data_IF_833459057545
#
_entry.id   IF_833459057545
#
_cell.length_a   1.000
_cell.length_b   1.000
_cell.length_c   1.000
_cell.angle_alpha   90.00
_cell.angle_beta   90.00
_cell.angle_gamma   90.00
#
_symmetry.space_group_name_H-M   'P 1'
#
loop_
_entity.id
_entity.type
_entity.pdbx_description
1 polymer ?
#
# COMPACT_ATOMS: atom_id res chain seq x y z
N UNK A 1 -9.12 -16.70 -11.14
CA UNK A 1 -9.64 -15.42 -10.64
C UNK A 1 -8.69 -14.20 -10.93
N UNK A 2 -8.94 -13.77 -11.71
CA UNK A 2 -8.33 -12.67 -12.17
C UNK A 2 -8.91 -11.32 -11.68
N UNK A 3 -8.22 -10.86 -10.37
CA UNK A 3 -8.99 -9.82 -9.20
C UNK A 3 -8.85 -8.90 -10.09
N UNK A 4 -9.48 -8.07 -10.63
CA UNK A 4 -8.82 -6.37 -11.06
C UNK A 4 -9.21 -5.86 -9.78
N UNK A 5 -7.73 -6.21 -9.49
CA UNK A 5 -7.07 -4.34 -8.40
C UNK A 5 -5.71 -3.93 -9.01
N UNK A 6 -6.25 -2.54 -8.92
CA UNK A 6 -5.19 -1.97 -9.49
C UNK A 6 -4.75 -0.89 -8.74
N UNK A 7 -3.80 -0.29 -8.70
CA UNK A 7 -3.17 0.90 -8.60
C UNK A 7 -3.87 2.13 -8.67
N UNK A 8 -3.29 3.13 -7.44
CA UNK A 8 -4.22 4.46 -7.19
C UNK A 8 -2.74 5.27 -8.21
N UNK A 9 -3.04 6.16 -9.31
CA UNK A 9 -2.09 6.08 -10.12
C UNK A 9 -1.89 7.62 -9.91
N UNK A 10 -2.76 8.11 -9.58
CA UNK A 10 -2.69 9.68 -9.46
C UNK A 10 -2.19 10.65 -8.48
N UNK A 11 -2.05 11.53 -8.01
CA UNK A 11 -2.91 12.29 -6.33
C UNK A 11 -3.80 12.10 -5.95
N UNK A 12 -4.27 13.05 -7.04
CA UNK A 12 -6.05 12.76 -6.57
C UNK A 12 -6.90 11.56 -6.21
N UNK A 13 -6.49 10.22 -6.94
CA UNK A 13 -6.78 9.30 -6.49
C UNK A 13 -6.06 8.81 -5.36
N UNK A 14 -4.93 8.78 -4.85
CA UNK A 14 -4.36 9.11 -3.47
C UNK A 14 -5.39 9.62 -2.31
N UNK A 15 -5.69 10.89 -2.64
CA UNK A 15 -6.07 11.78 -1.84
C UNK A 15 -7.62 11.35 -1.69
N UNK A 16 -8.50 11.32 -2.38
CA UNK A 16 -9.84 10.42 -2.89
C UNK A 16 -10.09 9.24 -2.16
N UNK A 17 -9.12 8.29 -2.17
CA UNK A 17 -9.09 7.12 -1.60
C UNK A 17 -8.70 7.31 -0.02
N UNK A 18 -7.68 8.45 0.34
CA UNK A 18 -7.51 8.62 1.85
C UNK A 18 -8.69 8.99 2.59
N UNK A 19 -9.26 10.14 1.70
CA UNK A 19 -10.68 10.79 2.23
C UNK A 19 -11.72 9.63 2.49
N UNK A 20 -11.90 9.19 1.51
CA UNK A 20 -12.76 7.96 1.54
C UNK A 20 -12.85 6.94 2.72
N UNK A 21 -11.73 6.06 2.76
CA UNK A 21 -11.44 5.95 3.80
C UNK A 21 -11.64 6.37 5.72
N UNK A 22 -11.23 7.75 5.63
CA UNK A 22 -11.37 8.76 6.51
C UNK A 22 -12.89 8.64 6.76
N UNK A 23 -14.17 8.69 6.23
CA UNK A 23 -14.87 9.00 6.80
C UNK A 23 -15.94 7.87 7.40
N UNK A 24 -15.17 6.61 6.85
CA UNK A 24 -15.72 5.41 7.80
C UNK A 24 -15.55 5.43 8.87
N UNK A 25 -15.91 4.18 10.35
CA UNK A 25 -15.81 4.00 10.94
C UNK A 25 -14.15 3.78 11.62
N UNK A 26 -13.69 4.58 12.86
CA UNK A 26 -12.36 4.41 12.73
C UNK A 26 -11.17 4.91 11.65
N UNK A 27 -11.89 6.06 10.97
CA UNK A 27 -10.86 7.12 10.22
C UNK A 27 -9.53 7.11 10.13
N UNK A 28 -9.13 7.54 11.07
CA UNK A 28 -7.97 7.88 11.26
C UNK A 28 -6.74 6.33 11.36
N UNK A 29 -7.73 5.50 11.93
CA UNK A 29 -7.03 4.12 11.75
C UNK A 29 -6.46 4.02 9.86
N UNK A 30 -7.91 3.81 9.56
CA UNK A 30 -7.94 3.11 7.89
C UNK A 30 -7.20 4.23 7.17
N UNK A 31 -6.92 5.81 7.33
CA UNK A 31 -6.03 6.40 6.58
C UNK A 31 -4.78 6.29 6.61
N UNK A 32 -3.91 5.91 7.75
CA UNK A 32 -3.19 5.40 8.60
C UNK A 32 -2.60 4.01 8.07
N UNK A 33 -3.41 3.33 7.97
CA UNK A 33 -3.08 1.81 6.95
C UNK A 33 -2.63 2.39 5.39
N UNK A 34 -3.51 3.07 5.43
CA UNK A 34 -3.22 3.57 3.50
C UNK A 34 -1.87 3.78 3.83
N UNK A 35 -1.80 4.77 4.06
CA UNK A 35 -0.44 5.68 4.52
C UNK A 35 0.69 4.25 4.63
N UNK A 36 0.92 3.95 5.47
CA UNK A 36 1.66 2.87 5.87
C UNK A 36 2.00 1.59 4.60
N UNK A 37 0.47 1.88 4.01
CA UNK A 37 0.88 0.80 2.76
C UNK A 37 1.52 1.25 1.45
N UNK A 38 1.28 2.67 1.17
CA UNK A 38 1.11 2.94 0.03
C UNK A 38 3.15 3.78 -0.19
N UNK A 39 3.47 3.72 1.47
CA UNK A 39 4.79 4.31 1.56
C UNK A 39 5.86 3.29 1.91
N UNK A 40 5.42 2.01 2.05
CA UNK A 40 6.23 0.58 2.78
C UNK A 40 6.17 -0.22 1.32
N UNK A 41 5.29 -0.19 0.42
CA UNK A 41 4.95 -1.60 -0.50
C UNK A 41 4.85 -2.56 0.63
N UNK A 42 4.60 -2.48 1.61
CA UNK A 42 4.18 -4.33 2.23
C UNK A 42 2.97 -4.80 2.01
N UNK A 43 2.73 -6.01 2.32
CA UNK A 43 1.36 -6.85 1.89
C UNK A 43 0.38 -6.72 3.03
N UNK A 44 -0.65 -6.57 2.80
CA UNK A 44 -1.58 -6.59 3.93
C UNK A 44 -1.62 -7.05 5.07
N UNK A 45 -1.50 -8.35 5.19
CA UNK A 45 -1.09 -9.45 5.91
C UNK A 45 0.17 -8.64 6.68
N UNK A 46 1.52 -8.45 6.26
CA UNK A 46 2.30 -8.05 7.06
C UNK A 46 2.27 -6.44 7.78
N UNK A 47 1.70 -5.51 7.02
CA UNK A 47 1.10 -4.27 7.97
C UNK A 47 0.36 -4.83 8.97
N UNK A 48 -0.51 -5.61 9.01
CA UNK A 48 -1.33 -5.96 10.02
C UNK A 48 -0.56 -5.98 11.51
N UNK A 49 0.62 -7.10 10.94
CA UNK A 49 1.22 -7.54 12.00
C UNK A 49 2.22 -6.60 12.94
N UNK A 50 2.00 -5.24 12.30
CA UNK A 50 3.17 -4.65 12.86
C UNK A 50 2.56 -3.78 14.00
N UNK A 51 3.85 -3.77 14.85
CA UNK A 51 3.40 -2.92 16.78
C UNK A 51 3.50 -1.58 16.88
N UNK A 52 2.93 -1.23 17.78
CA UNK A 52 3.50 0.28 18.13
C UNK A 52 4.66 0.83 18.35
N UNK A 53 5.42 -0.30 19.38
CA UNK A 53 6.91 -0.85 19.74
C UNK A 53 7.84 -0.60 18.82
N UNK A 54 7.45 -0.91 17.67
CA UNK A 54 7.89 -1.45 16.23
C UNK A 54 8.28 -0.20 15.59
N UNK A 55 6.94 0.70 15.63
CA UNK A 55 7.03 1.96 14.37
C UNK A 55 7.61 3.04 14.99
N UNK A 56 6.84 3.61 16.40
CA UNK A 56 7.14 4.39 17.27
C UNK A 56 8.23 5.43 17.72
N UNK A 57 8.45 6.47 16.69
CA UNK A 57 9.66 7.20 16.56
C UNK A 57 10.61 6.96 16.05
N UNK A 58 10.84 5.39 15.25
CA UNK A 58 11.67 4.72 14.72
C UNK A 58 11.84 5.42 13.21
N UNK A 59 13.05 5.60 12.43
CA UNK A 59 13.39 6.00 11.24
C UNK A 59 13.14 4.49 10.17
N UNK A 60 13.65 3.70 10.85
CA UNK A 60 13.50 2.23 10.26
C UNK A 60 13.34 0.97 11.19
N UNK A 61 12.59 -0.20 11.06
CA UNK A 61 12.47 -0.95 11.32
C UNK A 61 12.68 -2.36 10.46
N UNK A 62 13.35 -3.42 11.05
CA UNK A 62 14.05 -4.94 10.36
C UNK A 62 12.46 -5.67 10.92
N UNK A 63 11.60 -6.38 10.01
CA UNK A 63 10.39 -7.16 10.24
C UNK A 63 10.84 -8.42 9.30
N UNK A 64 10.32 -9.66 9.57
CA UNK A 64 10.32 -10.90 9.02
C UNK A 64 8.69 -10.77 8.03
N UNK A 65 8.86 -11.10 6.81
CA UNK A 65 7.88 -11.22 6.18
C UNK A 65 7.10 -12.83 6.30
N UNK A 66 5.99 -12.72 6.93
CA UNK A 66 5.22 -13.58 6.86
C UNK A 66 5.07 -14.41 5.60
N UNK A 67 5.25 -13.97 4.85
CA UNK A 67 4.71 -15.38 3.51
C UNK A 67 6.10 -16.15 2.86
N UNK A 68 6.94 -15.16 3.06
CA UNK A 68 9.00 -15.54 2.44
C UNK A 68 9.37 -15.99 3.61
N UNK A 69 9.65 -15.32 4.83
CA UNK A 69 10.41 -15.84 6.18
C UNK A 69 11.03 -15.06 6.05
N UNK A 70 11.40 -13.72 4.95
CA UNK A 70 12.75 -12.97 4.77
C UNK A 70 12.77 -12.37 5.45
N UNK A 71 13.90 -11.65 5.75
CA UNK A 71 14.08 -10.30 7.04
C UNK A 71 14.14 -8.94 6.24
N UNK A 72 14.10 -7.75 5.87
CA UNK A 72 13.43 -6.73 5.30
C UNK A 72 13.78 -5.25 6.33
N UNK A 73 14.38 -4.51 5.89
CA UNK A 73 14.20 -3.12 6.44
C UNK A 73 13.02 -2.35 5.97
N UNK A 74 12.44 -1.90 6.66
CA UNK A 74 11.13 -0.87 6.11
C UNK A 74 11.78 0.23 7.14
N UNK A 75 11.63 1.65 5.70
CA UNK A 75 11.84 3.01 6.11
C UNK A 75 10.96 3.52 6.22
N UNK A 76 10.49 4.09 7.46
CA UNK A 76 9.71 4.80 8.25
C UNK A 76 9.56 6.43 8.15
N UNK A 77 10.96 6.83 7.86
CA UNK A 77 11.44 8.19 7.68
C UNK A 77 10.66 9.33 7.77
N UNK A 78 9.56 8.73 6.50
CA UNK A 78 8.71 10.12 5.93
C UNK A 78 7.12 9.61 6.16
N UNK A 79 7.13 8.72 7.53
CA UNK A 79 6.14 9.01 8.18
C UNK A 79 6.19 8.46 9.71
N UNK A 80 7.18 9.32 9.93
CA UNK A 80 7.77 8.94 11.22
C UNK A 80 6.65 10.29 11.90
N UNK A 81 6.62 11.60 11.58
CA UNK A 81 5.51 12.16 12.38
C UNK A 81 4.22 11.91 12.63
N UNK A 82 4.10 11.25 11.51
CA UNK A 82 2.22 10.91 11.53
C UNK A 82 2.03 9.72 12.51
N UNK A 83 3.49 8.32 12.10
CA UNK A 83 2.99 7.57 13.43
C UNK A 83 3.44 7.65 14.94
N UNK A 84 4.30 8.74 15.06
CA UNK A 84 4.55 9.51 16.62
C UNK A 84 3.06 9.72 17.42
N UNK A 85 2.30 10.43 15.98
CA UNK A 85 0.81 10.97 16.74
C UNK A 85 0.15 10.01 16.35
N UNK A 86 -0.10 9.29 15.59
CA UNK A 86 -1.14 7.92 15.67
C UNK A 86 -0.89 6.96 16.90
N UNK A 87 0.25 6.81 17.50
CA UNK A 87 0.92 5.96 18.73
C UNK A 87 1.06 6.52 19.55
N UNK A 88 0.65 8.15 20.04
CA UNK A 88 1.15 8.46 21.38
C UNK A 88 0.93 8.24 22.95
N UNK A 89 -0.46 7.85 23.03
CA UNK A 89 -1.20 6.89 23.65
C UNK A 89 -0.81 5.86 24.24
N UNK A 90 -0.13 5.12 22.89
CA UNK A 90 -0.64 3.54 23.03
C UNK A 90 0.86 2.61 23.45
N UNK A 91 0.16 1.19 24.22
CA UNK A 91 1.33 0.98 24.92
C UNK A 91 2.14 0.03 23.57
N UNK A 92 3.42 -0.05 23.76
CA UNK A 92 4.31 -0.90 23.00
C UNK A 92 3.96 -1.78 22.46
N UNK A 93 3.79 -2.89 23.17
CA UNK A 93 2.90 -4.31 22.62
C UNK A 93 1.49 -4.26 22.29
N UNK A 94 1.02 -3.37 22.38
CA UNK A 94 -0.65 -3.12 20.92
C UNK A 94 -0.30 -3.44 19.78
N UNK A 95 -0.90 -3.79 18.82
CA UNK A 95 -1.24 -4.24 17.36
C UNK A 95 -1.33 -2.57 17.35
N UNK A 96 -0.39 -2.47 15.97
CA UNK A 96 -0.27 -1.15 15.31
C UNK A 96 -2.14 -0.85 14.75
N UNK A 97 -2.78 -1.48 14.34
CA UNK A 97 -3.64 -1.26 13.81
C UNK A 97 -4.88 -2.81 14.33
N UNK A 98 -5.50 -1.88 15.41
CA UNK A 98 -6.69 -2.58 16.28
C UNK A 98 -8.19 -3.05 15.37
N UNK A 99 -8.44 -3.99 15.71
CA UNK A 99 -9.94 -4.16 15.48
C UNK A 99 -11.03 -3.66 16.40
N UNK A 100 -12.10 -3.24 15.93
CA UNK A 100 -13.20 -2.66 16.93
C UNK A 100 -13.50 -3.41 18.36
N UNK A 101 -13.17 -5.30 18.26
CA UNK A 101 -13.45 -6.17 19.18
C UNK A 101 -12.55 -6.27 20.31
N UNK A 102 -10.86 -5.29 19.44
CA UNK A 102 -9.81 -5.51 20.32
C UNK A 102 -8.48 -6.33 19.91
N UNK A 103 -7.68 -6.64 19.62
CA UNK A 103 -6.66 -7.41 19.35
C UNK A 103 -6.38 -6.74 17.78
N UNK A 104 -5.46 -7.25 16.63
CA UNK A 104 -5.21 -7.09 15.43
C UNK A 104 -6.38 -6.80 14.52
N UNK A 105 -6.39 -6.11 13.70
CA UNK A 105 -7.28 -6.05 12.83
C UNK A 105 -7.06 -7.16 11.53
N UNK A 106 -7.94 -7.65 10.67
CA UNK A 106 -7.74 -8.76 9.89
C UNK A 106 -7.67 -8.59 8.69
N UNK A 107 -7.31 -8.78 7.34
CA UNK A 107 -6.76 -8.52 5.79
C UNK A 107 -8.70 -8.62 6.10
N UNK A 108 -9.28 -9.74 5.81
CA UNK A 108 -10.80 -9.62 5.74
C UNK A 108 -11.34 -8.37 6.30
N UNK A 109 -10.69 -7.67 7.63
CA UNK A 109 -11.45 -6.59 8.10
C UNK A 109 -11.19 -5.49 6.98
N UNK A 110 -10.23 -5.65 6.65
CA UNK A 110 -9.25 -4.28 6.13
C UNK A 110 -10.27 -4.37 4.38
N UNK A 111 -10.62 -5.54 3.81
CA UNK A 111 -10.99 -6.21 2.50
C UNK A 111 -12.51 -5.01 2.95
N UNK A 112 -13.48 -4.97 4.20
CA UNK A 112 -14.46 -4.51 3.74
C UNK A 112 -14.07 -2.82 4.46
N UNK A 113 -12.91 -2.59 4.87
CA UNK A 113 -13.30 -1.30 5.08
C UNK A 113 -12.96 -0.81 3.63
N UNK A 114 -12.19 -1.00 2.96
CA UNK A 114 -12.02 -0.80 1.34
C UNK A 114 -12.90 -1.36 0.47
N UNK A 115 -14.00 -2.03 0.39
CA UNK A 115 -15.20 -2.55 -0.57
C UNK A 115 -16.36 -0.71 0.01
N UNK A 116 -15.86 -1.20 1.38
CA UNK A 116 -16.90 1.05 1.34
C UNK A 116 -16.51 2.00 0.86
N UNK A 117 -15.39 2.07 0.99
CA UNK A 117 -14.51 3.40 0.61
C UNK A 117 -14.60 3.43 -1.03
N UNK A 118 -14.48 2.15 -1.91
CA UNK A 118 -14.59 2.01 -3.24
C UNK A 118 -16.32 2.24 -3.78
N UNK A 119 -17.24 1.86 -3.28
CA UNK A 119 -18.20 1.86 -3.30
C UNK A 119 -19.01 3.27 -3.37
N UNK A 120 -18.24 3.82 -2.35
CA UNK A 120 -18.23 5.71 -2.49
C UNK A 120 -17.46 6.30 -3.34
N UNK A 121 -16.45 5.71 -3.74
CA UNK A 121 -15.17 6.23 -5.06
C UNK A 121 -16.24 5.76 -6.40
N UNK A 122 -16.92 5.04 -6.38
CA UNK A 122 -17.35 3.77 -7.37
C UNK A 122 -16.89 3.39 -8.27
N UNK A 123 -15.55 2.72 -7.20
CA UNK A 123 -14.35 1.69 -8.02
C UNK A 123 -14.59 0.15 -8.22
N UNK A 124 -14.46 -0.41 -8.38
CA UNK A 124 -14.82 -1.89 -8.43
C UNK A 124 -13.47 -2.34 -8.28
N UNK A 125 -12.30 -1.94 -8.45
CA UNK A 125 -10.76 -2.08 -8.84
C UNK A 125 -9.69 -2.07 -7.76
N UNK A 126 -10.34 -1.64 -6.66
CA UNK A 126 -9.65 -1.62 -4.94
C UNK A 126 -9.96 -2.85 -4.28
N UNK A 127 -8.65 -3.42 -3.72
CA UNK A 127 -8.63 -4.32 -2.98
C UNK A 127 -7.25 -4.42 -2.08
N UNK A 128 -6.88 -5.52 -1.56
CA UNK A 128 -6.16 -5.84 -0.33
C UNK A 128 -4.78 -5.44 -1.13
N UNK A 129 -4.28 -5.75 -2.40
CA UNK A 129 -3.30 -5.35 -3.18
C UNK A 129 -3.04 -3.51 -3.45
N UNK A 130 -3.70 -3.17 -3.56
CA UNK A 130 -3.97 -1.84 -4.38
C UNK A 130 -2.60 -1.13 -3.34
N UNK A 131 -2.67 -0.74 -2.21
CA UNK A 131 -1.70 -0.17 -1.73
C UNK A 131 -0.61 -0.39 -2.02
N UNK A 132 -0.32 -2.00 -2.25
CA UNK A 132 1.16 -2.15 -2.71
C UNK A 132 1.45 -2.22 -3.79
N UNK A 133 0.62 -2.23 -4.86
CA UNK A 133 0.45 -1.51 -6.62
C UNK A 133 1.01 -0.41 -6.65
N UNK A 134 0.20 0.20 -6.14
CA UNK A 134 0.38 1.97 -5.92
C UNK A 134 1.72 1.70 -5.13
N UNK A 135 2.57 1.52 -4.70
CA UNK A 135 4.28 1.53 -3.80
C UNK A 135 4.72 1.41 -4.79
N UNK A 136 4.51 0.15 -5.73
CA UNK A 136 5.40 -0.13 -6.69
C UNK A 136 5.71 1.01 -7.90
N UNK A 137 3.98 0.96 -8.43
CA UNK A 137 3.26 1.91 -9.58
C UNK A 137 4.48 3.33 -9.62
N UNK A 138 4.21 4.11 -8.58
CA UNK A 138 5.06 5.58 -8.18
C UNK A 138 6.40 5.35 -8.00
N UNK A 139 7.10 4.30 -7.25
CA UNK A 139 8.27 3.81 -7.07
C UNK A 139 9.13 3.88 -8.61
N UNK A 140 8.28 3.26 -9.25
CA UNK A 140 8.80 2.76 -10.98
C UNK A 140 9.08 4.04 -11.85
N UNK A 141 7.88 4.92 -11.44
CA UNK A 141 7.90 6.23 -12.35
C UNK A 141 8.43 7.06 -11.84
N UNK A 142 9.11 7.21 -11.02
CA UNK A 142 10.12 7.82 -10.25
C UNK A 142 11.65 7.56 -10.28
N UNK A 143 11.56 6.21 -10.32
CA UNK A 143 13.09 5.50 -10.18
C UNK A 143 13.56 4.95 -11.71
N UNK A 144 12.84 4.69 -12.30
CA UNK A 144 12.98 3.55 -13.58
C UNK A 144 13.52 2.64 -13.06
N UNK A 145 13.77 1.80 -11.66
CA UNK A 145 14.30 0.80 -11.76
C UNK A 145 13.69 -0.42 -11.37
N UNK A 146 13.56 -1.14 -12.17
CA UNK A 146 12.35 -2.08 -11.92
C UNK A 146 13.66 -3.55 -10.92
N UNK A 147 14.24 -3.48 -11.35
CA UNK A 147 15.50 -4.71 -10.52
C UNK A 147 15.47 -4.39 -8.76
N UNK A 148 15.36 -3.03 -8.84
CA UNK A 148 15.17 -2.77 -7.00
C UNK A 148 13.53 -2.98 -6.69
N UNK A 149 12.81 -2.70 -7.46
CA UNK A 149 11.26 -2.92 -7.54
C UNK A 149 11.78 -4.66 -7.26
N UNK A 150 11.53 -5.09 -8.37
CA UNK A 150 11.65 -7.01 -7.86
C UNK A 150 12.13 -7.07 -6.92
N UNK A 151 13.37 -6.77 -6.18
CA UNK A 151 13.98 -7.14 -4.73
C UNK A 151 13.07 -6.78 -3.36
N UNK A 152 12.68 -5.68 -3.95
CA UNK A 152 11.47 -4.72 -2.82
C UNK A 152 10.08 -6.42 -2.79
N UNK A 153 9.54 -6.44 -3.97
CA UNK A 153 8.45 -7.93 -4.27
C UNK A 153 8.65 -8.96 -3.86
N UNK A 154 10.15 -9.76 -3.63
CA UNK A 154 10.34 -10.52 -4.16
C UNK A 154 9.56 -11.32 -5.50
N UNK A 155 9.77 -10.72 -6.78
CA UNK A 155 8.89 -10.86 -7.99
C UNK A 155 10.03 -11.69 -8.95
N UNK A 156 10.54 -12.93 -9.31
CA UNK A 156 10.91 -13.73 -10.24
C UNK A 156 11.46 -13.08 -11.25
N UNK A 157 10.47 -11.87 -12.04
CA UNK A 157 10.62 -11.77 -13.41
C UNK A 157 10.59 -9.60 -13.45
N UNK A 158 10.94 -9.20 -14.03
CA UNK A 158 10.45 -7.95 -14.38
C UNK A 158 9.44 -7.96 -15.00
N UNK A 159 8.64 -8.40 -15.92
CA UNK A 159 7.30 -8.63 -16.74
C UNK A 159 6.42 -9.04 -15.39
N UNK A 160 6.77 -9.68 -14.52
CA UNK A 160 5.68 -9.62 -13.64
C UNK A 160 5.54 -8.55 -12.90
N UNK A 161 6.73 -8.31 -12.49
CA UNK A 161 6.79 -6.98 -11.95
C UNK A 161 6.03 -5.96 -12.18
N UNK A 162 5.83 -5.43 -13.87
CA UNK A 162 5.71 -4.63 -14.61
C UNK A 162 3.71 -4.73 -14.51
N UNK A 163 3.81 -6.27 -14.70
CA UNK A 163 2.05 -6.38 -14.79
C UNK A 163 1.50 -6.31 -13.84
N UNK A 164 2.42 -6.66 -12.60
CA UNK A 164 1.63 -6.76 -11.26
C UNK A 164 1.33 -5.21 -10.82
N UNK A 165 2.01 -4.18 -10.76
CA UNK A 165 1.76 -2.76 -11.04
C UNK A 165 1.36 -1.99 -12.02
N UNK A 166 0.62 -2.94 -12.86
CA UNK A 166 -0.36 -2.21 -14.06
C UNK A 166 0.62 -1.94 -15.29
N UNK A 167 1.97 -1.13 -14.93
CA UNK A 167 2.44 -0.20 -15.77
C UNK A 167 2.33 -0.61 -17.08
N UNK A 168 2.25 -2.11 -17.71
CA UNK A 168 2.58 -2.44 -19.12
C UNK A 168 1.40 -2.55 -19.88
N UNK A 169 0.42 -2.11 -18.87
CA UNK A 169 -0.85 -1.29 -20.00
C UNK A 169 -0.89 -0.27 -20.08
N UNK A 170 -0.65 1.26 -19.22
CA UNK A 170 -0.68 2.34 -19.49
C UNK A 170 0.46 2.96 -20.20
N UNK A 171 2.20 2.57 -19.97
CA UNK A 171 3.37 2.88 -21.44
C UNK A 171 2.52 1.98 -22.54
N UNK A 172 1.89 1.13 -22.96
CA UNK A 172 1.26 1.03 -23.90
C UNK A 172 0.48 1.95 -24.74
N UNK A 173 -0.36 1.93 -23.86
CA UNK A 173 -1.71 3.15 -24.73
C UNK A 173 -0.97 4.50 -24.45
N UNK A 174 0.07 4.90 -23.93
CA UNK A 174 0.47 5.98 -24.30
C UNK A 174 1.49 6.19 -25.67
N UNK A 175 2.18 5.20 -25.29
CA UNK A 175 3.11 4.69 -26.54
C UNK A 175 2.34 5.25 -28.00
N UNK A 176 1.18 4.25 -28.29
CA UNK A 176 0.18 3.69 -29.23
C UNK A 176 -0.45 5.38 -29.27
N UNK A 177 -0.92 6.37 -28.37
CA UNK A 177 -1.57 7.13 -28.88
C UNK A 177 -0.55 8.28 -29.18
N UNK A 178 0.90 8.54 -29.26
CA UNK A 178 1.47 9.43 -29.74
C UNK A 178 2.28 8.74 -30.85
N UNK A 179 2.47 7.66 -31.06
CA UNK A 179 2.98 7.00 -32.26
C UNK A 179 2.12 7.60 -33.33
N UNK A 180 2.52 8.09 -34.09
CA UNK A 180 2.51 8.43 -35.81
C UNK A 180 3.56 8.35 -36.53
N UNK A 181 3.03 8.13 -38.17
CA UNK A 181 4.00 7.94 -39.06
C UNK A 181 2.95 9.09 -40.44
N UNK A 182 4.18 9.53 -40.93
CA UNK A 182 3.48 10.30 -42.01
C UNK A 182 2.34 11.62 -41.95
N UNK A 183 2.09 11.64 -40.29
CA UNK A 183 0.73 12.65 -40.31
C UNK A 183 1.45 13.54 -38.80
#
# INVERSE_FOLDING_TARGET
MHYNVEPLRTSQEIDDFLWAVSQARYGERNRMIVLVGINTGLRMSDILRLTVGQVRGKERVMIIEQKTGKKRWLFLKNLKSELLHFTQYRAPSEPLFCSGRGGALTVNGVYRIFQTASDFLERDDIGTHTLRKTFGYHYYQQTHDIASLMMIFNHSSEQVTKRYIGIERDNMEQQLWDFRLGV
#
